data_IF_042558515680
#
_entry.id   IF_042558515680
#
_cell.length_a   1.000
_cell.length_b   1.000
_cell.length_c   1.000
_cell.angle_alpha   90.00
_cell.angle_beta   90.00
_cell.angle_gamma   90.00
#
_symmetry.space_group_name_H-M   'P 1'
#
loop_
_entity.id
_entity.type
_entity.pdbx_description
1 polymer ?
#
# COMPACT_ATOMS: atom_id res chain seq x y z
N UNK A 1 20.05 63.87 -35.19
CA UNK A 1 20.50 62.74 -35.00
C UNK A 1 20.61 62.47 -33.99
N UNK A 2 20.37 60.93 -34.02
CA UNK A 2 20.06 60.06 -32.71
C UNK A 2 18.80 59.77 -32.25
N UNK A 3 18.22 58.52 -32.98
CA UNK A 3 16.91 57.65 -32.93
C UNK A 3 17.37 56.95 -31.17
N UNK A 4 15.89 56.73 -30.78
CA UNK A 4 15.70 55.34 -29.36
C UNK A 4 15.10 55.48 -29.18
N UNK A 5 12.84 54.77 -29.93
CA UNK A 5 12.57 53.36 -30.24
C UNK A 5 12.59 52.77 -28.66
N UNK A 6 11.18 52.62 -27.95
CA UNK A 6 10.77 51.57 -27.60
C UNK A 6 11.09 51.64 -25.72
N UNK A 7 10.04 51.71 -24.98
CA UNK A 7 10.20 51.27 -23.63
C UNK A 7 8.54 51.13 -23.29
N UNK A 8 7.59 50.18 -24.47
CA UNK A 8 6.39 49.82 -23.96
C UNK A 8 6.13 48.46 -24.01
N UNK A 9 7.09 47.36 -22.86
CA UNK A 9 6.86 46.13 -22.33
C UNK A 9 7.01 46.10 -21.10
N UNK A 10 6.26 46.90 -20.07
CA UNK A 10 6.42 46.33 -19.10
C UNK A 10 5.08 45.65 -18.18
N UNK A 11 5.25 44.98 -18.08
CA UNK A 11 4.32 43.72 -17.01
C UNK A 11 2.82 43.28 -17.69
N UNK A 12 3.07 42.50 -18.78
CA UNK A 12 1.79 41.44 -18.77
C UNK A 12 2.19 39.92 -18.78
N UNK A 13 2.74 39.69 -17.66
CA UNK A 13 2.80 37.79 -17.46
C UNK A 13 2.64 37.81 -15.91
N UNK A 14 2.00 37.83 -15.33
CA UNK A 14 1.90 37.27 -13.77
C UNK A 14 0.86 36.43 -13.76
N UNK A 15 0.39 35.80 -14.68
CA UNK A 15 -1.06 34.89 -14.43
C UNK A 15 -0.71 33.30 -14.48
N UNK A 16 0.04 32.83 -14.86
CA UNK A 16 0.69 31.47 -15.82
C UNK A 16 1.19 30.65 -14.67
N UNK A 17 0.79 31.13 -13.22
CA UNK A 17 1.41 29.52 -12.30
C UNK A 17 0.31 29.32 -11.51
N UNK A 18 -0.88 29.16 -11.41
CA UNK A 18 -2.43 28.68 -11.55
C UNK A 18 -1.42 27.10 -12.81
N UNK A 19 -0.64 26.83 -13.16
CA UNK A 19 -0.59 25.09 -13.01
C UNK A 19 -0.81 24.28 -11.89
N UNK A 20 -2.79 23.30 -12.64
CA UNK A 20 -2.47 22.73 -11.66
C UNK A 20 -1.71 21.23 -12.49
N UNK A 21 -0.50 21.26 -11.62
CA UNK A 21 0.25 20.12 -11.18
C UNK A 21 -0.90 19.59 -10.24
N UNK A 22 -1.99 18.65 -10.93
CA UNK A 22 -2.32 17.79 -9.96
C UNK A 22 -1.08 16.78 -9.81
N UNK A 23 -1.41 16.50 -8.39
CA UNK A 23 -0.24 15.46 -7.39
C UNK A 23 0.24 14.14 -8.18
N UNK A 24 1.09 13.57 -7.87
CA UNK A 24 1.36 12.10 -8.38
C UNK A 24 0.03 11.48 -8.02
N UNK A 25 -0.28 10.64 -8.71
CA UNK A 25 -1.21 9.80 -9.13
C UNK A 25 -1.44 9.14 -7.77
N UNK A 26 -2.41 9.09 -6.80
CA UNK A 26 -2.44 8.31 -5.72
C UNK A 26 -2.31 6.68 -6.57
N UNK A 27 -1.34 5.87 -5.34
CA UNK A 27 -0.81 4.62 -5.98
C UNK A 27 -2.00 3.75 -5.62
N UNK A 28 -2.16 2.63 -6.84
CA UNK A 28 -2.83 2.16 -6.78
C UNK A 28 -3.27 1.26 -5.78
N UNK A 29 -4.78 0.64 -5.03
CA UNK A 29 -4.73 -0.06 -3.56
C UNK A 29 -3.63 -1.57 -4.44
N UNK A 30 -2.99 -2.05 -3.29
CA UNK A 30 -2.84 -3.70 -3.96
C UNK A 30 -3.38 -4.85 -3.19
N UNK A 31 -4.47 -5.20 -4.11
CA UNK A 31 -5.46 -5.73 -4.14
C UNK A 31 -5.32 -6.77 -4.66
N UNK A 32 -5.69 -8.32 -3.80
CA UNK A 32 -5.70 -9.49 -4.62
C UNK A 32 -6.45 -10.65 -4.17
N UNK A 33 -7.74 -11.52 -4.90
CA UNK A 33 -8.47 -12.16 -4.66
C UNK A 33 -7.89 -13.54 -5.40
N UNK A 34 -8.85 -14.88 -4.63
CA UNK A 34 -8.08 -15.98 -4.52
C UNK A 34 -9.18 -17.07 -4.08
N UNK A 35 -9.13 -18.28 -4.46
CA UNK A 35 -10.08 -19.10 -4.27
C UNK A 35 -9.35 -20.42 -4.30
N UNK A 36 -9.79 -21.11 -2.58
CA UNK A 36 -8.31 -21.53 -1.77
C UNK A 36 -9.70 -22.86 -1.86
N UNK A 37 -8.80 -24.28 -1.92
CA UNK A 37 -9.34 -25.44 -1.91
C UNK A 37 -9.47 -26.06 -0.63
N UNK A 38 -9.35 -25.20 0.43
CA UNK A 38 -9.59 -25.60 2.20
C UNK A 38 -10.98 -24.68 2.66
N UNK A 39 -11.44 -25.67 3.62
CA UNK A 39 -12.73 -24.03 4.69
C UNK A 39 -12.29 -23.04 5.19
N UNK A 40 -13.12 -22.16 5.22
CA UNK A 40 -12.68 -21.12 5.87
C UNK A 40 -11.49 -20.91 7.23
N UNK A 41 -12.55 -21.87 8.22
CA UNK A 41 -11.89 -21.98 9.33
C UNK A 41 -10.70 -22.17 9.76
N UNK A 42 -9.77 -22.86 8.63
CA UNK A 42 -8.53 -23.37 8.62
C UNK A 42 -8.01 -22.53 7.42
N UNK A 43 -8.27 -21.30 6.69
CA UNK A 43 -8.10 -20.38 6.15
C UNK A 43 -7.62 -19.49 7.34
N UNK A 44 -8.62 -19.02 7.91
CA UNK A 44 -8.73 -18.06 8.93
C UNK A 44 -7.63 -18.38 10.17
N UNK A 45 -7.24 -19.42 10.76
CA UNK A 45 -6.58 -19.58 11.12
C UNK A 45 -4.92 -19.72 10.41
N UNK A 46 -4.80 -20.45 9.61
CA UNK A 46 -3.53 -20.14 8.75
C UNK A 46 -2.88 -18.84 8.45
N UNK A 47 -4.08 -17.78 8.00
CA UNK A 47 -3.99 -16.72 7.55
C UNK A 47 -3.41 -15.95 9.10
N UNK A 48 -4.07 -15.83 9.50
CA UNK A 48 -3.72 -15.53 11.59
C UNK A 48 -2.50 -15.57 11.56
N UNK A 49 -2.49 -17.02 11.59
CA UNK A 49 -0.97 -16.93 11.94
C UNK A 49 0.36 -16.85 10.96
N UNK A 50 0.20 -16.35 9.74
CA UNK A 50 1.09 -16.22 8.77
C UNK A 50 1.06 -14.53 8.96
N UNK A 51 0.32 -13.88 9.26
CA UNK A 51 0.10 -12.38 9.66
C UNK A 51 0.80 -12.15 11.09
N UNK A 52 0.40 -13.11 11.74
CA UNK A 52 1.50 -12.69 13.37
C UNK A 52 2.49 -13.29 13.23
N UNK A 53 3.19 -14.17 12.44
CA UNK A 53 4.75 -14.32 12.25
C UNK A 53 5.34 -13.32 11.75
N UNK A 54 4.23 -12.56 10.72
CA UNK A 54 4.79 -11.37 9.42
C UNK A 54 5.35 -10.30 10.66
N UNK A 55 4.87 -10.62 12.02
CA UNK A 55 4.90 -9.02 12.87
C UNK A 55 3.31 -8.34 12.80
N UNK A 56 2.56 -8.73 12.18
CA UNK A 56 1.26 -7.84 12.75
C UNK A 56 0.43 -8.37 13.51
N UNK A 57 -0.47 -7.13 13.99
CA UNK A 57 -1.33 -7.80 15.53
C UNK A 57 -2.65 -7.65 14.65
N UNK A 58 -3.17 -8.81 14.63
CA UNK A 58 -4.30 -9.56 14.35
C UNK A 58 -5.71 -9.18 15.16
N UNK A 59 -6.53 -8.50 14.07
CA UNK A 59 -8.06 -8.35 15.00
C UNK A 59 -8.99 -8.80 14.05
N UNK A 60 -10.16 -10.30 14.35
CA UNK A 60 -10.89 -10.89 13.71
C UNK A 60 -12.55 -10.46 14.34
N UNK A 61 -13.08 -9.88 13.36
CA UNK A 61 -14.99 -9.61 13.53
C UNK A 61 -15.62 -10.43 13.59
N UNK A 62 -16.92 -10.29 14.55
CA UNK A 62 -17.77 -11.40 14.08
C UNK A 62 -18.25 -11.88 12.93
N UNK A 63 -17.99 -10.87 11.65
CA UNK A 63 -18.30 -11.18 10.05
C UNK A 63 -17.45 -11.97 9.73
N UNK A 64 -16.01 -12.46 10.12
CA UNK A 64 -15.13 -12.95 9.64
C UNK A 64 -14.25 -12.44 8.90
N UNK A 65 -14.11 -10.81 8.65
CA UNK A 65 -13.42 -10.53 8.27
C UNK A 65 -11.80 -10.56 9.01
N UNK A 66 -10.48 -9.99 8.63
CA UNK A 66 -9.70 -10.27 9.37
C UNK A 66 -8.97 -8.88 9.36
N UNK A 67 -8.99 -8.11 10.08
CA UNK A 67 -8.06 -6.70 9.42
C UNK A 67 -7.21 -6.97 11.05
N UNK A 68 -6.25 -6.85 10.14
CA UNK A 68 -4.56 -5.81 11.05
C UNK A 68 -4.64 -4.73 11.10
N UNK A 69 -3.92 -4.53 13.03
CA UNK A 69 -3.64 -2.98 13.31
C UNK A 69 -2.24 -2.82 12.42
N UNK A 70 -2.00 -1.89 12.07
CA UNK A 70 -1.16 -0.98 11.82
C UNK A 70 1.06 -1.77 12.30
N UNK A 71 1.73 -2.70 11.27
CA UNK A 71 2.68 -2.51 11.79
C UNK A 71 3.60 -1.84 11.85
N UNK A 72 4.94 -2.42 12.56
CA UNK A 72 5.46 -1.45 13.19
C UNK A 72 6.90 -1.28 12.50
N UNK A 73 7.28 0.07 11.82
CA UNK A 73 8.19 1.06 11.30
C UNK A 73 9.22 -0.32 10.85
N UNK A 74 9.38 -0.63 9.28
CA UNK A 74 10.68 -1.02 8.67
C UNK A 74 11.73 0.17 8.26
N UNK A 75 12.67 0.48 8.87
CA UNK A 75 13.34 1.63 8.10
C UNK A 75 13.85 0.61 6.67
N UNK A 76 13.55 1.33 5.75
CA UNK A 76 14.22 0.74 4.04
C UNK A 76 15.29 1.31 3.80
N UNK A 77 16.01 0.07 3.96
CA UNK A 77 17.40 0.40 3.03
C UNK A 77 17.25 1.65 1.52
N UNK A 78 18.59 2.38 2.04
CA UNK A 78 18.84 3.32 1.10
C UNK A 78 18.77 2.80 -0.28
N UNK A 79 17.89 3.42 -1.62
CA UNK A 79 17.90 3.19 -2.54
C UNK A 79 18.30 4.87 -3.45
N UNK A 80 19.63 4.49 -3.99
CA UNK A 80 20.04 6.22 -4.04
C UNK A 80 19.92 6.98 -5.83
N UNK A 81 19.09 6.16 -6.33
CA UNK A 81 18.46 6.39 -7.52
C UNK A 81 16.73 6.43 -7.85
N UNK A 82 16.24 6.63 -7.30
CA UNK A 82 14.99 7.16 -6.62
C UNK A 82 15.29 8.54 -5.84
N UNK A 83 14.58 9.27 -6.15
CA UNK A 83 14.53 10.34 -5.10
C UNK A 83 13.77 10.30 -3.69
N UNK A 84 13.52 9.26 -3.18
CA UNK A 84 13.27 8.70 -2.18
C UNK A 84 13.65 7.75 -1.24
N UNK A 85 13.24 8.55 0.28
CA UNK A 85 13.66 7.23 0.96
C UNK A 85 14.45 7.32 1.99
N UNK A 86 14.22 8.49 3.41
CA UNK A 86 14.20 8.09 4.50
C UNK A 86 13.12 7.57 5.04
N UNK A 87 12.71 6.81 4.40
CA UNK A 87 10.79 7.07 4.77
C UNK A 87 11.23 5.51 5.63
N UNK A 88 10.39 6.04 6.96
CA UNK A 88 9.45 5.06 7.78
C UNK A 88 8.37 4.97 7.03
N UNK A 89 7.64 3.61 6.98
CA UNK A 89 6.80 2.68 6.44
C UNK A 89 5.70 1.50 7.23
N UNK A 90 4.53 1.70 7.61
CA UNK A 90 3.59 1.39 7.66
C UNK A 90 2.60 1.18 7.23
N UNK A 91 2.25 -0.46 7.14
CA UNK A 91 2.01 -1.45 6.55
C UNK A 91 0.38 -1.73 7.40
N UNK A 92 -0.64 -2.33 7.00
CA UNK A 92 -2.23 -2.64 7.41
C UNK A 92 -2.17 -3.51 5.82
N UNK A 93 -2.65 -5.08 6.61
CA UNK A 93 -3.47 -6.26 5.93
C UNK A 93 -4.77 -6.22 6.69
N UNK A 94 -5.82 -5.96 5.21
CA UNK A 94 -7.25 -6.31 5.86
C UNK A 94 -7.80 -7.47 4.73
N UNK A 95 -8.32 -8.83 5.33
CA UNK A 95 -8.48 -9.73 4.80
C UNK A 95 -10.02 -9.92 4.71
N UNK A 96 -10.84 -10.28 3.73
CA UNK A 96 -11.53 -11.01 3.80
C UNK A 96 -11.59 -12.55 3.42
N UNK A 97 -12.54 -12.99 4.04
CA UNK A 97 -12.86 -14.60 3.84
C UNK A 97 -14.03 -15.09 3.85
N UNK A 98 -14.73 -15.30 2.63
CA UNK A 98 -16.31 -15.84 2.50
C UNK A 98 -16.14 -16.96 2.03
N UNK A 99 -16.61 -17.84 3.24
CA UNK A 99 -16.77 -19.72 2.36
C UNK A 99 -17.52 -19.40 1.53
N UNK A 100 -17.46 -20.23 0.28
CA UNK A 100 -17.79 -20.66 -0.70
C UNK A 100 -18.95 -21.61 -0.95
N UNK A 101 -18.41 -22.58 0.18
CA UNK A 101 -18.81 -24.11 -0.12
C UNK A 101 -18.35 -24.73 1.02
N UNK A 102 -18.61 -25.97 1.87
CA UNK A 102 -17.67 -26.70 2.82
C UNK A 102 -16.67 -26.79 2.73
N UNK A 103 -15.83 -26.87 1.61
CA UNK A 103 -14.31 -27.11 1.14
C UNK A 103 -14.12 -25.84 0.46
N UNK A 104 -14.21 -24.80 0.15
CA UNK A 104 -13.94 -24.08 -0.17
C UNK A 104 -14.16 -22.29 -0.24
N UNK A 105 -13.10 -21.75 -0.41
CA UNK A 105 -13.26 -20.20 0.42
C UNK A 105 -12.55 -19.63 -0.52
N UNK A 106 -13.15 -18.36 -0.57
CA UNK A 106 -13.13 -17.16 -1.23
C UNK A 106 -12.17 -16.19 -0.43
N UNK A 107 -11.04 -15.83 -0.53
CA UNK A 107 -10.28 -14.86 -0.25
C UNK A 107 -9.37 -13.55 -0.46
N UNK A 108 -10.35 -12.61 -0.22
CA UNK A 108 -9.71 -10.96 -0.86
C UNK A 108 -8.68 -10.52 0.34
N UNK A 109 -7.47 -9.93 -0.51
CA UNK A 109 -6.82 -9.39 0.23
C UNK A 109 -6.33 -8.27 0.09
N UNK A 110 -6.30 -7.20 1.28
CA UNK A 110 -5.74 -5.87 0.40
C UNK A 110 -5.09 -5.03 1.44
N UNK A 111 -3.70 -4.35 0.90
CA UNK A 111 -2.65 -4.27 1.26
C UNK A 111 -2.50 -2.75 1.52
N UNK A 112 -2.39 -1.97 2.59
CA UNK A 112 -2.52 -0.71 2.34
C UNK A 112 -1.21 -0.22 2.97
N UNK A 113 -0.36 0.49 2.45
CA UNK A 113 1.27 0.88 2.75
C UNK A 113 1.10 1.94 2.37
N UNK A 114 1.72 3.08 3.63
CA UNK A 114 1.61 4.21 4.03
C UNK A 114 3.14 4.85 4.39
N UNK A 115 3.96 5.54 3.84
CA UNK A 115 5.14 6.01 4.01
C UNK A 115 4.78 7.99 4.37
N UNK A 116 6.06 7.77 4.66
CA UNK A 116 6.42 9.19 5.49
C UNK A 116 8.38 9.35 4.62
N UNK A 117 8.46 10.85 4.08
CA UNK A 117 9.91 11.20 3.82
C UNK A 117 10.81 11.42 4.69
N UNK A 118 10.03 12.07 5.72
CA UNK A 118 10.92 12.60 6.80
C UNK A 118 10.05 12.35 8.41
N UNK A 119 10.91 12.52 9.37
CA UNK A 119 10.22 12.65 10.82
C UNK A 119 8.87 13.52 10.78
N UNK A 120 8.94 14.57 10.24
CA UNK A 120 7.82 15.84 10.68
C UNK A 120 6.93 15.67 9.11
N UNK A 121 6.88 15.15 8.01
CA UNK A 121 6.58 15.26 7.17
C UNK A 121 4.98 14.16 7.34
N UNK A 122 3.73 14.02 6.74
CA UNK A 122 2.34 13.41 6.97
C UNK A 122 2.94 12.03 6.49
N UNK A 123 1.37 11.30 6.86
CA UNK A 123 1.84 9.67 6.31
C UNK A 123 0.82 9.50 4.78
N UNK A 124 1.52 9.57 4.00
CA UNK A 124 0.96 9.88 2.29
C UNK A 124 1.09 7.92 2.27
N UNK A 125 -0.37 7.72 1.17
CA UNK A 125 -0.37 6.39 0.24
C UNK A 125 0.71 5.98 -0.65
N UNK A 126 1.66 5.09 -0.24
CA UNK A 126 2.62 4.58 -0.65
C UNK A 126 2.40 3.45 -1.38
N UNK A 127 3.04 3.53 -2.84
CA UNK A 127 3.12 1.83 -3.50
C UNK A 127 3.81 0.88 -2.50
N UNK A 128 3.24 -0.43 -2.21
CA UNK A 128 3.11 -1.55 -1.27
C UNK A 128 4.76 -2.30 -2.14
N UNK A 129 5.91 -2.42 -1.21
CA UNK A 129 6.69 -3.15 -1.87
C UNK A 129 6.57 -4.43 -1.92
N UNK A 130 7.31 -4.85 -2.60
CA UNK A 130 7.15 -6.10 -3.34
C UNK A 130 6.85 -7.06 -2.01
N UNK A 131 8.08 -6.88 -1.02
CA UNK A 131 8.06 -8.13 0.11
C UNK A 131 6.82 -8.13 0.81
N UNK A 132 5.94 -7.31 0.89
CA UNK A 132 4.94 -6.94 1.60
C UNK A 132 3.62 -6.75 0.88
N UNK A 133 4.28 -7.16 -0.28
CA UNK A 133 2.41 -7.13 -1.72
C UNK A 133 1.71 -8.33 -1.45
N UNK A 134 0.67 -7.81 -1.70
CA UNK A 134 -0.73 -8.74 -1.28
C UNK A 134 -0.26 -10.14 -2.06
N UNK A 135 0.01 -10.31 -3.37
CA UNK A 135 0.55 -11.55 -3.89
C UNK A 135 2.16 -12.10 -2.70
N UNK A 136 2.86 -11.50 -2.03
CA UNK A 136 4.11 -12.39 -1.22
C UNK A 136 2.70 -13.06 -0.28
N UNK A 137 2.04 -12.34 0.34
CA UNK A 137 1.31 -12.78 1.59
C UNK A 137 0.28 -14.10 1.20
N UNK A 138 -0.13 -13.73 0.39
CA UNK A 138 -0.98 -14.73 -0.46
C UNK A 138 0.09 -16.32 -0.85
N UNK A 139 1.16 -15.76 -1.16
CA UNK A 139 2.19 -17.41 -1.56
C UNK A 139 2.32 -17.84 -0.57
N UNK A 140 3.03 -16.75 1.03
CA UNK A 140 3.43 -17.44 2.42
C UNK A 140 2.12 -17.94 3.12
N UNK A 141 0.65 -17.75 2.65
CA UNK A 141 -0.97 -18.67 3.19
C UNK A 141 -0.76 -19.87 2.13
N UNK A 142 -0.63 -19.84 0.83
CA UNK A 142 -0.62 -21.18 0.25
C UNK A 142 0.40 -22.00 0.78
N UNK A 143 1.92 -21.77 0.76
CA UNK A 143 2.56 -22.46 2.02
C UNK A 143 2.41 -22.83 2.62
N UNK A 144 2.06 -22.22 3.90
CA UNK A 144 1.11 -22.55 5.39
C UNK A 144 0.44 -23.89 5.38
N UNK A 145 -0.77 -23.62 3.96
CA UNK A 145 -1.81 -24.61 3.78
C UNK A 145 -1.22 -25.21 2.66
N UNK A 146 -0.31 -26.14 2.55
CA UNK A 146 0.71 -26.47 1.63
C UNK A 146 0.10 -27.42 0.27
N UNK A 147 -0.43 -25.82 -0.29
CA UNK A 147 -1.04 -25.76 -1.85
C UNK A 147 -0.17 -25.73 -2.81
N UNK A 148 1.22 -25.27 -2.29
CA UNK A 148 2.37 -24.99 -3.44
C UNK A 148 3.34 -25.85 -3.16
#
# INVERSE_FOLDING_TARGET
MRTRVSGIAAFVLVSALAGCAGGPPAPEPDVMEVILPVPAEQVKTALSDVLTQGGYTVDQDDTGNITTGMRQEIRSPWNGLLRWRFGVGKTRVEARVVPQDDSTTRLRLQVFHRGKDGIFDSWEDAETPLPQSAANEIRLLKNALRLL
#
